data_IF_732864221343
#
_entry.id   IF_732864221343
#
_cell.length_a   1.000
_cell.length_b   1.000
_cell.length_c   1.000
_cell.angle_alpha   90.00
_cell.angle_beta   90.00
_cell.angle_gamma   90.00
#
_symmetry.space_group_name_H-M   'P 1'
#
loop_
_entity.id
_entity.type
_entity.pdbx_description
1 polymer ?
#
# COMPACT_ATOMS: atom_id res chain seq x y z
N UNK A 1 -44.16 -4.31 4.42
CA UNK A 1 -43.19 -4.99 5.11
C UNK A 1 -41.64 -4.16 4.12
N UNK A 2 -40.78 -3.49 5.20
CA UNK A 2 -39.69 -2.87 5.05
C UNK A 2 -38.88 -4.20 3.81
N UNK A 3 -38.57 -3.05 3.00
CA UNK A 3 -38.01 -3.74 2.33
C UNK A 3 -36.33 -3.67 2.37
N UNK A 4 -35.96 -4.63 2.44
CA UNK A 4 -34.51 -4.93 2.72
C UNK A 4 -33.45 -5.41 1.61
N UNK A 5 -32.05 -4.63 1.53
CA UNK A 5 -30.86 -5.26 0.52
C UNK A 5 -30.45 -6.09 0.74
N UNK A 6 -30.63 -7.33 -0.18
CA UNK A 6 -29.76 -8.35 -0.10
C UNK A 6 -28.35 -8.16 -0.15
N UNK A 7 -28.06 -8.49 0.66
CA UNK A 7 -26.31 -8.48 0.80
C UNK A 7 -25.74 -9.84 -0.34
N UNK A 8 -24.32 -9.71 -0.73
CA UNK A 8 -23.33 -10.01 -1.86
C UNK A 8 -23.39 -11.44 -0.71
N UNK A 9 -23.20 -11.36 0.79
CA UNK A 9 -22.23 -12.27 1.81
C UNK A 9 -22.95 -12.10 2.92
N UNK A 10 -23.30 -13.25 3.45
CA UNK A 10 -23.79 -13.85 4.79
C UNK A 10 -22.85 -13.28 5.64
N UNK A 11 -23.63 -12.91 7.00
CA UNK A 11 -22.76 -11.93 8.23
C UNK A 11 -21.81 -13.25 8.62
N UNK A 12 -20.55 -13.01 8.48
CA UNK A 12 -19.10 -13.75 9.51
C UNK A 12 -18.41 -13.05 10.37
N UNK A 13 -17.85 -13.88 11.20
CA UNK A 13 -17.08 -13.64 11.88
C UNK A 13 -15.43 -13.85 11.04
N UNK A 14 -14.86 -12.58 11.21
CA UNK A 14 -13.13 -12.88 10.53
C UNK A 14 -12.48 -12.69 11.92
N UNK A 15 -12.11 -13.95 12.32
CA UNK A 15 -10.96 -13.80 13.02
C UNK A 15 -10.27 -13.20 12.91
N UNK A 16 -9.34 -12.08 13.12
CA UNK A 16 -7.85 -11.39 13.28
C UNK A 16 -6.84 -12.17 13.89
N UNK A 17 -5.85 -12.27 14.14
CA UNK A 17 -4.49 -12.31 14.79
C UNK A 17 -3.26 -11.35 14.32
N UNK A 18 -3.10 -10.64 15.29
CA UNK A 18 -1.95 -9.19 14.77
C UNK A 18 -0.98 -9.68 14.88
N UNK A 19 -0.28 -11.25 15.25
CA UNK A 19 1.15 -11.69 16.00
C UNK A 19 1.15 -12.59 14.94
N UNK A 20 0.40 -13.05 14.14
CA UNK A 20 0.63 -14.39 13.25
C UNK A 20 -0.19 -13.14 11.66
N UNK A 21 -0.17 -12.23 11.86
CA UNK A 21 -0.34 -11.37 10.79
C UNK A 21 -1.57 -12.14 9.66
N UNK A 22 -2.76 -13.05 9.95
CA UNK A 22 -3.51 -13.32 9.26
C UNK A 22 -5.06 -13.11 9.58
N UNK A 23 -5.80 -13.39 8.68
CA UNK A 23 -7.28 -13.11 8.65
C UNK A 23 -7.92 -14.67 8.50
N UNK A 24 -8.81 -15.10 9.34
CA UNK A 24 -10.10 -16.43 8.94
C UNK A 24 -11.16 -16.21 9.15
N UNK A 25 -11.96 -16.97 8.32
CA UNK A 25 -11.60 -17.31 7.03
C UNK A 25 -10.34 -16.71 6.06
N UNK A 26 -9.36 -16.91 5.17
CA UNK A 26 -9.06 -16.20 4.45
C UNK A 26 -9.41 -15.54 3.19
N UNK A 27 -9.27 -14.94 2.68
CA UNK A 27 -9.80 -14.89 1.26
C UNK A 27 -8.83 -14.79 0.37
N UNK A 28 -8.12 -13.90 -1.18
CA UNK A 28 -7.43 -13.55 -1.76
C UNK A 28 -6.04 -13.56 -1.50
N UNK A 29 -4.78 -13.93 -1.88
CA UNK A 29 -3.51 -13.37 -1.29
C UNK A 29 -2.65 -13.30 -2.68
N UNK A 30 -2.02 -11.84 -2.71
CA UNK A 30 -1.19 -11.29 -3.70
C UNK A 30 0.38 -11.50 -3.30
N UNK A 31 1.11 -11.67 -4.48
CA UNK A 31 2.58 -11.43 -3.57
C UNK A 31 2.98 -10.62 -4.65
N UNK A 32 3.82 -9.80 -4.33
CA UNK A 32 4.76 -8.59 -5.53
C UNK A 32 5.90 -8.78 -5.19
N UNK A 33 6.64 -9.04 -6.27
CA UNK A 33 8.02 -9.06 -6.73
C UNK A 33 8.39 -7.86 -7.26
N UNK A 34 10.13 -7.33 -7.36
CA UNK A 34 10.55 -6.19 -7.71
C UNK A 34 9.92 -6.47 -9.25
N UNK A 35 10.03 -7.28 -9.85
CA UNK A 35 9.26 -7.04 -11.37
C UNK A 35 7.88 -6.64 -11.55
N UNK A 36 7.09 -6.61 -10.27
CA UNK A 36 5.53 -6.18 -10.55
C UNK A 36 6.00 -4.52 -10.21
N UNK A 37 7.15 -3.98 -9.74
CA UNK A 37 7.37 -2.61 -9.60
C UNK A 37 8.04 -1.60 -10.51
N UNK A 38 7.64 -2.34 -11.89
CA UNK A 38 8.36 -1.48 -12.66
C UNK A 38 7.93 0.16 -13.42
N UNK A 39 8.53 0.76 -12.66
CA UNK A 39 8.45 2.31 -13.34
C UNK A 39 7.99 3.12 -12.07
N UNK A 40 8.13 2.16 -11.38
CA UNK A 40 7.78 3.04 -9.55
C UNK A 40 9.62 3.74 -9.41
N UNK A 41 10.35 3.34 -9.31
CA UNK A 41 11.72 3.79 -8.62
C UNK A 41 12.21 4.92 -9.18
N UNK A 42 12.76 5.77 -8.82
CA UNK A 42 13.78 6.69 -9.76
C UNK A 42 14.83 6.03 -10.68
N UNK A 43 16.04 5.13 -9.82
CA UNK A 43 16.57 4.66 -10.36
C UNK A 43 15.96 3.08 -11.18
N UNK A 44 15.97 3.44 -12.52
CA UNK A 44 15.84 2.40 -13.42
C UNK A 44 16.28 1.24 -13.50
N UNK A 45 18.00 1.95 -13.70
CA UNK A 45 18.97 0.40 -13.58
C UNK A 45 18.66 -0.18 -12.25
N UNK A 46 19.07 0.35 -11.50
CA UNK A 46 19.15 -0.44 -10.33
C UNK A 46 17.59 -1.26 -9.84
N UNK A 47 16.67 -0.77 -10.08
CA UNK A 47 15.21 -1.02 -10.47
C UNK A 47 15.43 -2.43 -11.41
N UNK A 48 15.72 -2.23 -12.54
CA UNK A 48 16.08 -3.42 -13.85
C UNK A 48 17.09 -4.36 -13.51
N UNK A 49 17.65 -4.01 -12.96
CA UNK A 49 19.35 -5.25 -12.24
C UNK A 49 18.55 -5.83 -11.37
N UNK A 50 17.59 -5.48 -10.19
CA UNK A 50 17.40 -6.68 -8.98
C UNK A 50 16.04 -7.20 -9.10
N UNK A 51 15.04 -6.63 -10.60
CA UNK A 51 14.07 -7.26 -11.15
C UNK A 51 14.48 -8.33 -11.63
N UNK A 52 15.72 -8.43 -12.66
CA UNK A 52 16.55 -9.72 -13.61
C UNK A 52 17.18 -10.07 -12.88
N UNK A 53 17.37 -10.08 -11.72
CA UNK A 53 18.30 -10.95 -11.19
C UNK A 53 17.89 -11.96 -9.60
N UNK A 54 18.15 -11.19 -8.56
CA UNK A 54 17.18 -12.67 -7.42
C UNK A 54 15.31 -12.24 -7.69
N UNK A 55 14.65 -10.81 -8.12
CA UNK A 55 13.57 -10.36 -8.03
C UNK A 55 13.03 -11.03 -6.71
N UNK A 56 13.40 -10.44 -5.76
CA UNK A 56 12.73 -10.54 -4.67
C UNK A 56 11.33 -9.86 -4.85
N UNK A 57 10.51 -10.85 -3.40
CA UNK A 57 9.24 -10.10 -2.98
C UNK A 57 9.51 -8.76 -1.92
N UNK A 58 8.81 -7.90 -2.32
CA UNK A 58 9.09 -6.70 -1.92
C UNK A 58 7.77 -7.06 -0.96
N UNK A 59 6.15 -7.07 -1.28
CA UNK A 59 5.26 -7.66 -0.38
C UNK A 59 4.42 -8.53 -0.62
N UNK A 60 3.40 -8.58 -0.09
CA UNK A 60 2.58 -9.90 -0.14
C UNK A 60 1.59 -8.92 0.50
N UNK A 61 0.36 -9.44 -0.05
CA UNK A 61 -1.25 -8.69 1.04
C UNK A 61 -1.59 -9.98 0.87
N UNK A 62 -2.83 -10.19 2.06
CA UNK A 62 -3.66 -11.66 2.49
C UNK A 62 -5.04 -10.41 2.88
N UNK A 63 -5.88 -11.29 1.78
CA UNK A 63 -7.44 -10.60 2.34
C UNK A 63 -8.12 -11.00 2.54
N UNK A 64 -9.35 -10.70 3.48
CA UNK A 64 -10.54 -11.57 4.02
C UNK A 64 -11.43 -11.76 2.49
N UNK A 65 -12.05 -12.94 3.29
CA UNK A 65 -13.19 -12.90 1.46
C UNK A 65 -14.63 -11.86 1.57
N UNK A 66 -14.28 -11.19 1.74
CA UNK A 66 -15.17 -9.61 1.66
C UNK A 66 -15.05 -9.53 0.41
N UNK A 67 -16.34 -9.21 -0.65
CA UNK A 67 -16.10 -9.04 -1.49
C UNK A 67 -15.46 -7.52 -1.93
N UNK A 68 -14.80 -6.95 -2.99
CA UNK A 68 -14.26 -5.30 -3.99
C UNK A 68 -15.99 -5.32 -4.66
N UNK A 69 -16.77 -5.19 -3.98
CA UNK A 69 -18.11 -4.38 -4.25
C UNK A 69 -18.56 -3.10 -3.60
N UNK A 70 -19.57 -2.63 -4.41
CA UNK A 70 -20.24 -1.41 -3.98
C UNK A 70 -20.84 -1.47 -2.17
N UNK A 71 -20.66 -1.23 -1.27
CA UNK A 71 -21.18 -1.27 -0.23
C UNK A 71 -20.49 -2.07 0.95
N UNK A 72 -19.67 -2.63 0.39
CA UNK A 72 -18.88 -4.01 1.24
C UNK A 72 -17.55 -3.17 2.21
N UNK A 73 -17.11 -3.89 2.79
CA UNK A 73 -15.99 -3.24 3.83
C UNK A 73 -15.14 -4.40 3.67
N UNK A 74 -13.94 -4.40 2.98
CA UNK A 74 -13.18 -5.67 2.43
C UNK A 74 -12.02 -5.15 3.24
N UNK A 75 -11.13 -6.12 4.11
CA UNK A 75 -10.17 -5.95 4.55
C UNK A 75 -8.70 -6.86 4.47
N UNK A 76 -7.52 -6.29 4.42
CA UNK A 76 -6.49 -6.75 3.76
C UNK A 76 -5.29 -6.52 4.76
N UNK A 77 -4.29 -7.69 5.31
CA UNK A 77 -3.07 -7.42 5.59
C UNK A 77 -2.30 -7.06 4.76
N UNK A 78 -1.48 -6.33 4.57
CA UNK A 78 -0.30 -5.89 3.88
C UNK A 78 1.29 -6.33 4.89
N UNK A 79 1.86 -7.01 4.43
CA UNK A 79 3.95 -6.80 4.12
C UNK A 79 4.51 -6.46 3.86
N UNK A 80 5.33 -5.53 3.83
CA UNK A 80 6.56 -4.97 3.03
C UNK A 80 7.41 -5.40 3.55
N UNK A 81 8.85 -6.09 3.43
CA UNK A 81 9.75 -6.69 3.34
C UNK A 81 10.80 -5.33 3.34
N UNK A 82 11.90 -5.14 4.21
CA UNK A 82 12.83 -4.09 4.73
C UNK A 82 13.71 -4.19 3.13
N UNK A 83 14.19 -3.31 2.63
CA UNK A 83 15.00 -2.84 1.39
C UNK A 83 15.07 -1.43 0.88
N UNK A 84 15.71 -1.12 0.15
CA UNK A 84 15.51 -0.04 -1.12
C UNK A 84 16.74 -0.77 -2.32
N UNK A 85 16.05 0.64 -3.45
CA UNK A 85 16.90 -0.03 -4.90
C UNK A 85 16.90 1.78 -4.82
N UNK A 86 18.85 1.53 -4.65
CA UNK A 86 19.68 2.87 -4.81
C UNK A 86 19.05 4.43 -3.33
N UNK A 87 18.67 3.56 -2.53
CA UNK A 87 18.53 4.31 -1.05
C UNK A 87 16.88 4.78 -1.15
N UNK A 88 16.23 4.50 -2.41
CA UNK A 88 14.87 4.46 -2.50
C UNK A 88 13.81 3.28 -1.55
N UNK A 89 13.21 3.34 -0.59
CA UNK A 89 12.99 2.19 0.34
C UNK A 89 11.90 1.39 -0.64
N UNK A 90 11.51 0.30 -0.24
CA UNK A 90 10.65 -0.35 -0.76
C UNK A 90 9.14 -0.08 -0.12
N UNK A 91 8.27 -0.27 -0.96
CA UNK A 91 7.54 0.06 -0.61
C UNK A 91 5.97 -0.38 -1.42
N UNK A 92 4.66 -0.17 -1.32
CA UNK A 92 2.98 -1.00 -2.42
C UNK A 92 3.48 -0.05 -3.51
N UNK A 93 2.54 -0.71 -4.45
CA UNK A 93 2.45 0.30 -5.79
C UNK A 93 2.13 1.52 -5.84
N UNK A 94 0.64 1.71 -4.39
CA UNK A 94 0.17 2.71 -4.55
C UNK A 94 -0.59 3.12 -5.16
N UNK A 95 -2.02 3.44 -5.10
CA UNK A 95 -2.85 4.00 -5.69
C UNK A 95 -3.94 5.03 -5.82
N UNK A 96 -4.61 5.29 -6.72
CA UNK A 96 -5.89 6.70 -6.10
C UNK A 96 -7.12 5.67 -6.10
N UNK A 97 -8.24 5.97 -5.53
CA UNK A 97 -9.35 5.18 -5.72
C UNK A 97 -10.21 6.26 -6.50
N UNK A 98 -10.37 5.52 -8.06
CA UNK A 98 -11.19 6.07 -9.00
C UNK A 98 -13.07 6.66 -8.45
N UNK A 99 -13.37 5.86 -7.39
CA UNK A 99 -14.38 6.22 -6.46
C UNK A 99 -13.92 6.80 -5.36
N UNK A 100 -13.98 8.15 -5.31
CA UNK A 100 -13.14 8.86 -3.98
C UNK A 100 -14.05 8.52 -2.67
N UNK A 101 -12.99 7.17 -2.13
CA UNK A 101 -13.35 6.90 -0.79
C UNK A 101 -12.45 7.34 0.01
N UNK A 102 -12.94 7.12 1.69
CA UNK A 102 -12.01 6.96 2.51
C UNK A 102 -11.18 5.62 2.82
N UNK A 103 -10.21 5.48 3.72
CA UNK A 103 -9.56 3.98 3.81
C UNK A 103 -9.03 4.64 5.29
N UNK A 104 -8.84 3.13 6.09
CA UNK A 104 -8.20 3.42 7.15
C UNK A 104 -6.80 2.32 7.22
N UNK A 105 -5.87 2.77 7.53
CA UNK A 105 -4.39 1.29 7.98
C UNK A 105 -4.41 1.24 9.64
N UNK A 106 -4.20 0.53 9.81
CA UNK A 106 -3.41 0.04 11.09
C UNK A 106 -2.48 -0.42 11.25
N UNK A 107 -1.36 0.04 11.71
CA UNK A 107 0.24 -0.58 11.86
C UNK A 107 0.06 -1.42 13.01
N UNK A 108 0.66 -2.58 12.51
CA UNK A 108 0.52 -3.99 13.23
C UNK A 108 1.78 -4.21 13.35
N UNK A 109 3.04 -4.67 13.05
CA UNK A 109 4.21 -4.62 13.19
C UNK A 109 5.53 -4.06 12.76
N UNK A 110 6.83 -4.09 13.21
CA UNK A 110 7.83 -3.29 12.22
C UNK A 110 7.50 -1.94 11.80
N UNK A 111 8.07 -0.99 11.37
CA UNK A 111 8.47 0.70 10.90
C UNK A 111 7.89 0.93 9.57
N UNK A 112 6.58 1.39 9.48
CA UNK A 112 6.71 2.00 8.16
C UNK A 112 6.11 3.44 8.25
N UNK A 113 5.68 4.34 6.83
CA UNK A 113 4.76 5.20 6.79
C UNK A 113 4.01 5.43 5.63
N UNK A 114 2.80 6.01 6.08
CA UNK A 114 2.01 5.97 5.04
C UNK A 114 2.21 7.46 4.27
N UNK A 115 2.44 7.48 2.55
CA UNK A 115 2.48 8.69 1.91
C UNK A 115 1.46 8.63 0.95
N UNK A 116 0.84 10.34 1.19
CA UNK A 116 -0.24 10.52 0.61
C UNK A 116 -0.26 11.73 -0.66
N UNK A 117 -0.76 11.89 -1.55
CA UNK A 117 -0.95 12.90 -2.73
C UNK A 117 -2.03 13.05 -3.00
N UNK A 118 -2.59 14.30 -3.13
CA UNK A 118 -3.72 14.77 -3.83
C UNK A 118 -3.55 15.61 -5.27
N UNK A 119 -2.57 15.27 -5.95
CA UNK A 119 -2.37 16.17 -6.93
C UNK A 119 -1.54 17.49 -6.49
N UNK A 120 -1.53 18.33 -5.19
CA UNK A 120 -1.17 19.12 -5.09
C UNK A 120 0.24 19.11 -3.56
N UNK A 121 -0.15 18.73 -2.89
CA UNK A 121 0.44 18.28 -1.40
C UNK A 121 0.64 16.75 -1.41
N UNK A 122 1.57 16.83 -0.75
CA UNK A 122 2.45 15.42 0.01
C UNK A 122 1.98 15.80 0.98
N UNK A 123 1.34 14.87 1.80
CA UNK A 123 1.21 14.17 3.48
C UNK A 123 2.42 13.13 3.83
N UNK A 124 2.34 13.32 5.06
CA UNK A 124 3.33 11.79 5.34
C UNK A 124 2.80 11.49 6.96
N UNK A 125 2.37 10.35 6.89
CA UNK A 125 2.09 9.94 8.56
C UNK A 125 3.38 8.81 9.35
N UNK A 126 3.69 8.64 10.03
CA UNK A 126 4.98 7.52 10.66
C UNK A 126 3.94 6.57 11.49
N UNK A 127 4.31 5.55 10.55
CA UNK A 127 3.53 4.40 10.60
C UNK A 127 4.20 3.23 11.59
N UNK A 128 3.20 3.20 12.95
CA UNK A 128 4.36 2.58 14.17
C UNK A 128 3.26 1.79 14.45
N UNK A 129 3.41 0.14 15.63
CA UNK A 129 2.23 -0.36 15.79
C UNK A 129 1.36 0.30 16.35
N UNK A 130 0.22 0.24 16.04
CA UNK A 130 -1.08 1.08 17.24
C UNK A 130 -1.21 1.82 16.66
N UNK A 131 -1.16 2.83 15.84
CA UNK A 131 -0.85 4.25 14.88
C UNK A 131 -2.52 3.59 13.79
N UNK A 132 -3.03 4.44 13.63
CA UNK A 132 -4.55 4.43 12.38
C UNK A 132 -3.76 5.51 11.53
N UNK A 133 -3.33 5.52 10.71
CA UNK A 133 -3.52 6.06 9.42
C UNK A 133 -4.68 5.99 8.55
N UNK A 134 -5.71 7.53 8.38
CA UNK A 134 -6.94 7.73 7.80
C UNK A 134 -6.29 8.14 6.54
N UNK A 135 -6.90 7.89 5.72
CA UNK A 135 -6.61 8.50 4.27
C UNK A 135 -8.03 9.10 3.43
N UNK A 136 -8.15 10.43 3.55
CA UNK A 136 -9.26 10.75 3.40
C UNK A 136 -9.41 10.56 1.99
N UNK A 137 -10.96 10.53 1.33
CA UNK A 137 -11.23 10.31 -0.05
C UNK A 137 -10.65 11.29 -0.81
N UNK A 138 -10.10 11.05 -1.73
CA UNK A 138 -9.32 11.35 -3.20
C UNK A 138 -7.90 11.26 -3.30
N UNK A 139 -7.19 10.91 -1.81
CA UNK A 139 -5.35 10.98 -1.73
C UNK A 139 -5.40 10.02 -2.29
N UNK A 140 -4.31 9.66 -3.26
CA UNK A 140 -3.66 8.78 -4.02
C UNK A 140 -2.58 8.25 -2.42
N UNK A 141 -2.23 6.93 -2.13
CA UNK A 141 -1.63 6.72 -0.93
C UNK A 141 -0.69 5.25 -1.53
N UNK A 142 0.27 5.46 -0.34
CA UNK A 142 1.64 4.46 -0.58
C UNK A 142 1.89 4.37 0.46
N UNK A 143 2.05 2.78 0.94
CA UNK A 143 3.15 2.26 2.04
C UNK A 143 3.94 2.04 1.70
N UNK A 144 5.45 2.70 2.67
CA UNK A 144 6.59 2.59 2.70
C UNK A 144 7.16 1.65 4.08
N UNK A 145 7.92 0.56 3.57
CA UNK A 145 9.17 0.11 5.02
C UNK A 145 10.10 1.06 5.01
N UNK A 146 10.27 1.94 6.52
CA UNK A 146 11.06 2.59 6.52
C UNK A 146 12.08 1.51 7.71
N UNK A 147 12.29 0.34 8.11
CA UNK A 147 12.65 -0.25 9.09
C UNK A 147 13.78 -1.00 8.63
N UNK A 148 14.34 -2.38 9.31
CA UNK A 148 15.02 -3.27 9.35
C UNK A 148 14.62 -4.64 9.17
N UNK A 149 13.42 -4.36 9.82
CA UNK A 149 11.87 -5.66 10.04
C UNK A 149 11.28 -4.96 9.06
N UNK A 150 10.39 -6.75 8.54
CA UNK A 150 8.66 -6.74 7.73
C UNK A 150 7.80 -5.64 8.66
N UNK A 151 7.56 -4.63 7.82
CA UNK A 151 5.88 -3.61 7.91
C UNK A 151 4.86 -4.15 7.66
N UNK A 152 3.82 -4.66 8.99
CA UNK A 152 2.57 -4.95 8.34
C UNK A 152 1.46 -4.11 8.88
N UNK A 153 0.79 -4.19 7.94
CA UNK A 153 -0.47 -3.30 8.34
C UNK A 153 -1.98 -3.77 8.22
N UNK A 154 -2.86 -3.83 8.52
CA UNK A 154 -4.10 -4.10 8.18
C UNK A 154 -4.94 -2.47 7.49
N UNK A 155 -5.63 -2.77 6.08
CA UNK A 155 -6.30 -1.93 5.68
C UNK A 155 -7.86 -2.34 5.63
N UNK A 156 -8.68 -1.36 6.04
CA UNK A 156 -10.02 -1.08 5.90
C UNK A 156 -10.56 0.03 4.70
N UNK A 157 -11.14 -0.44 4.00
CA UNK A 157 -11.89 0.38 2.45
C UNK A 157 -12.73 -0.42 1.76
N UNK A 158 -13.67 1.05 0.81
CA UNK A 158 -14.73 0.22 0.66
C UNK A 158 -14.54 -0.46 -0.69
N UNK A 159 -15.09 -1.29 -0.64
CA UNK A 159 -14.77 -2.65 -1.91
C UNK A 159 -15.71 -1.83 -3.16
N UNK A 160 -16.38 -0.91 -3.75
CA UNK A 160 -16.74 -0.16 -4.46
C UNK A 160 -15.97 0.90 -4.38
N UNK A 161 -14.82 1.55 -4.48
CA UNK A 161 -13.73 2.18 -4.51
C UNK A 161 -13.04 2.22 -5.46
N UNK A 162 -11.98 0.59 -5.91
CA UNK A 162 -11.53 0.26 -6.76
C UNK A 162 -9.89 0.73 -6.67
N UNK A 163 -9.20 0.63 -7.37
CA UNK A 163 -7.94 1.15 -7.59
C UNK A 163 -7.46 1.41 -8.77
N UNK A 164 -6.51 2.64 -9.16
CA UNK A 164 -6.54 3.15 -10.26
C UNK A 164 -4.52 3.11 -10.12
N UNK A 165 -3.63 2.21 -10.16
CA UNK A 165 -2.66 2.39 -10.48
C UNK A 165 -1.82 2.71 -10.90
N UNK A 166 -2.50 3.05 -12.44
CA UNK A 166 -2.08 3.58 -13.64
C UNK A 166 -1.60 4.84 -13.44
N UNK A 167 -2.62 5.75 -12.33
CA UNK A 167 -2.69 7.26 -11.96
C UNK A 167 -1.20 7.21 -11.39
N UNK A 168 -0.67 6.53 -10.40
CA UNK A 168 0.23 6.59 -9.80
C UNK A 168 1.63 6.56 -10.84
N UNK A 169 1.85 6.03 -11.99
CA UNK A 169 2.40 5.54 -12.38
C UNK A 169 2.55 7.22 -13.28
N UNK A 170 1.61 7.86 -13.63
CA UNK A 170 1.75 8.91 -15.14
C UNK A 170 2.35 10.17 -13.64
N UNK A 171 1.62 10.22 -12.72
CA UNK A 171 1.48 11.64 -11.64
C UNK A 171 2.56 11.38 -10.37
N UNK A 172 2.77 10.19 -10.24
CA UNK A 172 3.63 9.79 -8.75
C UNK A 172 3.00 9.91 -7.63
N UNK A 173 3.73 10.12 -6.75
CA UNK A 173 3.51 10.35 -5.57
C UNK A 173 3.85 12.13 -4.84
N UNK A 174 4.24 12.50 -5.38
CA UNK A 174 4.44 13.90 -5.18
C UNK A 174 6.35 13.88 -4.50
N UNK A 175 6.27 13.10 -4.01
CA UNK A 175 7.67 13.14 -2.93
C UNK A 175 8.08 11.50 -3.31
N UNK A 176 9.37 11.03 -2.88
CA UNK A 176 9.86 9.50 -2.66
C UNK A 176 10.76 9.40 -1.36
N UNK A 177 10.78 8.39 -0.81
CA UNK A 177 10.72 7.93 0.66
C UNK A 177 12.47 7.34 0.70
N UNK A 178 13.85 8.09 1.14
CA UNK A 178 14.59 7.72 1.50
C UNK A 178 15.45 7.06 2.87
N UNK A 179 15.76 6.23 2.63
CA UNK A 179 16.40 6.16 4.27
C UNK A 179 17.21 7.22 4.57
N UNK A 180 16.73 7.39 5.67
CA UNK A 180 17.88 8.27 6.72
C UNK A 180 18.43 8.25 7.88
N UNK A 181 19.57 8.61 8.13
CA UNK A 181 19.87 8.45 10.01
C UNK A 181 18.61 8.30 10.96
N UNK A 182 17.89 9.59 10.74
CA UNK A 182 17.08 9.63 11.32
C UNK A 182 15.49 9.68 10.39
N UNK A 183 14.85 9.36 10.76
CA UNK A 183 13.26 8.86 10.82
C UNK A 183 13.31 8.89 9.01
N UNK A 184 12.53 9.40 7.62
CA UNK A 184 12.61 9.18 6.26
C UNK A 184 12.83 10.55 5.97
N UNK A 185 13.90 11.04 4.64
CA UNK A 185 14.10 11.51 4.32
C UNK A 185 13.53 11.60 2.84
N UNK A 186 12.46 12.79 2.94
CA UNK A 186 11.06 12.83 1.71
C UNK A 186 11.78 13.96 0.37
N UNK A 187 12.46 13.13 -0.81
CA UNK A 187 12.48 14.30 -1.56
C UNK A 187 11.33 14.50 -2.75
N UNK A 188 11.13 16.00 -3.16
CA UNK A 188 10.51 15.94 -4.42
C UNK A 188 10.31 14.98 -5.51
N UNK A 189 9.36 14.19 -5.97
CA UNK A 189 8.67 13.60 -7.11
C UNK A 189 9.23 14.09 -8.62
N UNK A 190 10.70 13.88 -8.60
CA UNK A 190 11.17 14.24 -10.16
C UNK A 190 10.82 12.98 -10.84
N UNK A 191 10.51 13.11 -11.92
CA UNK A 191 10.72 11.97 -12.79
C UNK A 191 12.04 11.91 -13.46
N UNK A 192 12.40 10.18 -13.70
CA UNK A 192 13.89 10.10 -14.25
C UNK A 192 14.00 10.87 -15.39
N UNK A 193 14.80 11.62 -15.92
CA UNK A 193 15.20 12.11 -17.28
C UNK A 193 15.08 10.88 -18.41
N UNK A 194 13.63 11.27 -19.10
CA UNK A 194 13.55 10.00 -20.11
C UNK A 194 14.71 10.07 -21.09
N UNK A 195 15.39 8.60 -21.16
CA UNK A 195 16.78 8.71 -21.76
C UNK A 195 16.24 8.92 -23.46
N UNK A 196 16.74 9.92 -23.57
CA UNK A 196 16.59 10.30 -25.26
C UNK A 196 17.26 9.18 -26.30
#
# INVERSE_FOLDING_TARGET
MPQFHTPPISPMAIAFDAEKLTLAPEGPTLTRRMSDLEGLFLDADAWATASAGDNPVVYTVVSSPVPEVDRELPQSITTIMPGDTSGELWMTKGHQHPNHQGEIYLALTGRGGLLMFDGERTEWIDMLPGTIGYIPPGWAHRSVNTGDEPYAFLAVYPGGAGHDYGWVLEHGMGSRAYRSTEGVDLRPYSASPSAE
#
